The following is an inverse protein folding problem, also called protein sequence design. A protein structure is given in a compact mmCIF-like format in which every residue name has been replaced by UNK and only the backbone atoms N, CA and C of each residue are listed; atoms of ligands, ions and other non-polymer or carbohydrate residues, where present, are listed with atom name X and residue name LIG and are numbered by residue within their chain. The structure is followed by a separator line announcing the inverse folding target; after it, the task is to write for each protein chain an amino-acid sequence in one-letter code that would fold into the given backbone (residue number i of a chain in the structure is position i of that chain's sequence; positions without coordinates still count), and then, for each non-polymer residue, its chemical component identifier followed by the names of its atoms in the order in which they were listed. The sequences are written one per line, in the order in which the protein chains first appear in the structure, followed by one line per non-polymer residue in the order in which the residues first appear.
data_IF_816021562130
#
_entry.id   IF_816021562130
#
_cell.length_a   1.000
_cell.length_b   1.000
_cell.length_c   1.000
_cell.angle_alpha   90.00
_cell.angle_beta   90.00
_cell.angle_gamma   90.00
#
_symmetry.space_group_name_H-M   'P 1'
#
loop_
_entity.id
_entity.type
_entity.pdbx_description
1 polymer ?
#
# COMPACT_ATOMS: atom_id res chain seq x y z
N UNK A 1 14.44 26.59 17.91
CA UNK A 1 15.21 25.05 17.36
C UNK A 1 13.77 24.26 17.25
N UNK A 2 14.22 23.37 16.29
CA UNK A 2 13.19 22.27 15.52
C UNK A 2 13.41 21.48 16.08
N UNK A 3 11.96 20.20 16.61
CA UNK A 3 12.41 19.03 17.70
C UNK A 3 12.48 17.86 16.39
N UNK A 4 13.24 17.35 17.61
CA UNK A 4 14.08 15.79 16.64
C UNK A 4 12.98 15.10 16.16
N UNK A 5 11.56 15.21 17.10
CA UNK A 5 10.52 13.58 16.49
C UNK A 5 9.13 14.97 16.43
N UNK A 6 7.90 14.44 16.02
CA UNK A 6 6.93 14.51 16.36
C UNK A 6 6.59 14.97 17.92
N UNK A 7 5.25 15.61 17.92
CA UNK A 7 4.67 15.77 19.46
C UNK A 7 4.04 14.20 19.49
N UNK A 8 4.04 14.28 20.99
CA UNK A 8 2.77 12.92 21.30
C UNK A 8 1.34 14.22 21.58
N UNK A 9 0.42 13.21 21.49
CA UNK A 9 -1.22 14.09 21.63
C UNK A 9 -1.12 13.93 22.86
N UNK A 10 -1.99 14.76 23.12
CA UNK A 10 -2.95 14.63 24.78
C UNK A 10 -3.63 13.40 25.02
N UNK A 11 -3.78 12.83 26.03
CA UNK A 11 -4.79 12.06 26.21
C UNK A 11 -6.01 12.63 26.54
N UNK A 12 -6.49 11.74 25.87
CA UNK A 12 -8.62 12.60 25.62
C UNK A 12 -9.35 11.59 26.65
N UNK A 13 -9.87 12.52 27.70
CA UNK A 13 -10.60 11.80 28.32
C UNK A 13 -12.06 10.63 27.19
N UNK A 14 -12.33 9.87 27.73
CA UNK A 14 -13.94 9.16 27.07
C UNK A 14 -15.22 10.46 27.45
N UNK A 15 -15.85 10.37 26.19
CA UNK A 15 -17.07 11.29 26.35
C UNK A 15 -17.76 10.73 25.33
N UNK A 16 -18.95 10.42 25.90
CA UNK A 16 -20.17 9.54 25.35
C UNK A 16 -20.80 10.74 24.08
N UNK A 17 -20.72 11.70 24.10
CA UNK A 17 -20.86 12.40 23.00
C UNK A 17 -20.06 13.13 22.04
N UNK A 18 -18.80 12.80 22.33
CA UNK A 18 -17.51 12.80 21.37
C UNK A 18 -17.19 11.51 20.73
N UNK A 19 -16.45 11.64 19.80
CA UNK A 19 -15.93 10.92 18.61
C UNK A 19 -15.16 9.65 19.65
N UNK A 20 -14.96 8.95 18.68
CA UNK A 20 -14.14 7.79 19.28
C UNK A 20 -12.86 7.92 19.32
N UNK A 21 -12.31 7.93 21.02
CA UNK A 21 -11.03 8.82 21.76
C UNK A 21 -9.94 7.67 20.53
N UNK A 22 -10.01 6.76 20.03
CA UNK A 22 -8.82 6.18 19.19
C UNK A 22 -8.70 6.92 17.90
N UNK A 23 -10.07 7.12 17.14
CA UNK A 23 -9.98 7.43 16.23
C UNK A 23 -9.57 9.17 16.40
N UNK A 24 -9.31 9.62 18.02
CA UNK A 24 -9.42 11.27 17.87
C UNK A 24 -7.09 10.94 18.10
N UNK A 25 -7.09 10.31 18.92
CA UNK A 25 -5.77 10.12 19.45
C UNK A 25 -4.91 9.86 17.84
N UNK A 26 -5.32 8.92 16.71
CA UNK A 26 -4.91 8.59 15.78
C UNK A 26 -4.49 9.82 14.70
N UNK A 27 -5.98 10.64 15.19
CA UNK A 27 -5.86 12.01 14.25
C UNK A 27 -5.19 12.92 14.46
N UNK A 28 -4.55 13.23 16.23
CA UNK A 28 -3.77 13.53 16.42
C UNK A 28 -2.45 13.54 16.20
N UNK A 29 -1.98 12.46 16.09
CA UNK A 29 -0.76 11.57 16.01
C UNK A 29 -0.19 12.08 14.38
N UNK A 30 -1.10 11.56 13.75
CA UNK A 30 -0.83 11.86 12.21
C UNK A 30 -1.26 13.29 12.31
N UNK A 31 -1.19 14.52 12.80
CA UNK A 31 -1.46 15.72 12.50
C UNK A 31 0.01 16.20 13.20
N UNK A 32 0.62 15.76 14.22
CA UNK A 32 1.92 15.98 14.93
C UNK A 32 2.91 15.80 13.75
N UNK A 33 2.85 14.40 13.29
CA UNK A 33 3.13 13.87 11.98
C UNK A 33 3.51 14.78 10.78
N UNK A 34 2.54 15.20 10.33
CA UNK A 34 2.02 16.13 9.35
C UNK A 34 3.41 17.30 9.80
N UNK A 35 2.78 17.91 10.74
CA UNK A 35 3.04 19.22 11.12
C UNK A 35 4.86 19.24 11.00
N UNK A 36 5.97 17.89 11.30
CA UNK A 36 6.81 18.09 11.79
C UNK A 36 7.60 17.54 10.45
N UNK A 37 6.83 16.68 9.33
CA UNK A 37 7.76 16.63 8.28
C UNK A 37 7.13 18.22 7.19
N UNK A 38 6.28 18.92 7.68
CA UNK A 38 6.32 19.97 6.62
C UNK A 38 7.45 20.83 7.10
N UNK A 39 7.57 21.25 8.49
CA UNK A 39 8.38 21.88 9.53
C UNK A 39 10.00 21.50 8.83
N UNK A 40 9.65 20.23 8.68
CA UNK A 40 11.48 19.16 8.85
C UNK A 40 11.62 19.67 7.30
N UNK A 41 10.49 20.08 6.06
CA UNK A 41 11.19 19.47 4.72
C UNK A 41 10.57 20.19 3.85
N UNK A 42 9.60 21.44 4.21
CA UNK A 42 8.76 22.57 3.60
C UNK A 42 7.96 21.92 2.84
N UNK A 43 7.58 20.61 2.82
CA UNK A 43 6.59 19.64 2.16
C UNK A 43 5.62 18.92 2.86
N UNK A 44 4.03 19.27 2.02
CA UNK A 44 3.33 18.41 2.65
C UNK A 44 3.14 17.22 2.18
N UNK A 45 3.22 15.87 2.95
CA UNK A 45 3.12 14.90 2.63
C UNK A 45 1.55 14.17 2.60
N UNK A 46 0.66 15.02 2.51
CA UNK A 46 -0.63 15.04 2.30
C UNK A 46 -1.54 15.63 1.44
N UNK A 47 -0.98 17.23 0.69
CA UNK A 47 -1.68 18.11 0.51
C UNK A 47 -1.84 17.70 -1.09
N UNK A 48 -0.81 16.75 -1.86
CA UNK A 48 -1.33 16.34 -2.91
C UNK A 48 -1.80 14.90 -2.86
N UNK A 49 -2.23 14.24 -2.24
CA UNK A 49 -3.35 12.91 -1.57
C UNK A 49 -4.77 13.00 -1.86
N UNK A 50 -4.80 12.66 -2.87
CA UNK A 50 -6.78 11.89 -3.03
C UNK A 50 -7.31 11.84 -1.86
N UNK A 51 -8.61 11.78 -1.41
CA UNK A 51 -9.20 11.46 -0.03
C UNK A 51 -9.30 9.91 0.02
N UNK A 52 -8.87 9.19 -1.28
CA UNK A 52 -8.79 7.81 -0.90
C UNK A 52 -7.52 7.25 -0.41
N UNK A 53 -6.47 8.42 -1.15
CA UNK A 53 -5.08 8.13 -0.93
C UNK A 53 -4.48 8.25 0.59
N UNK A 54 -4.91 9.28 1.04
CA UNK A 54 -5.27 9.64 2.43
C UNK A 54 -6.03 8.86 3.33
N UNK A 55 -7.04 8.19 3.16
CA UNK A 55 -8.04 7.31 3.64
C UNK A 55 -7.16 6.07 3.93
N UNK A 56 -6.19 5.49 2.71
CA UNK A 56 -5.41 4.41 2.87
C UNK A 56 -3.90 4.75 3.66
N UNK A 57 -2.87 5.51 3.30
CA UNK A 57 -2.21 6.14 4.64
C UNK A 57 -2.54 6.28 5.73
N UNK A 58 -3.67 6.81 6.30
CA UNK A 58 -4.24 6.68 7.40
C UNK A 58 -4.16 5.42 7.94
N UNK A 59 -5.39 4.14 7.20
CA UNK A 59 -5.24 3.09 7.24
C UNK A 59 -3.77 2.06 7.55
N UNK A 60 -2.83 2.46 6.86
CA UNK A 60 -1.53 1.94 6.73
C UNK A 60 -0.89 2.23 8.20
N UNK A 61 -0.97 3.29 8.28
CA UNK A 61 -0.43 3.98 9.46
C UNK A 61 -0.48 2.86 10.76
N UNK A 62 -1.56 2.47 11.01
CA UNK A 62 -2.19 1.56 11.80
C UNK A 62 -1.53 0.24 12.09
N UNK A 63 -0.79 0.03 13.31
CA UNK A 63 -0.69 -1.42 13.50
C UNK A 63 -1.67 -2.54 14.04
N UNK A 64 -2.40 -3.60 12.87
CA UNK A 64 -3.22 -4.05 13.47
C UNK A 64 -4.48 -4.06 12.41
N UNK A 65 -4.21 -5.17 11.36
CA UNK A 65 -5.06 -5.73 10.41
C UNK A 65 -6.64 -5.88 10.56
N UNK A 66 -6.84 -5.19 10.92
CA UNK A 66 -8.84 -5.05 11.60
C UNK A 66 -8.90 -6.31 12.50
N UNK A 67 -8.12 -6.71 13.63
CA UNK A 67 -7.82 -7.96 14.86
C UNK A 67 -8.83 -7.06 15.84
N UNK A 68 -8.54 -6.25 16.35
CA UNK A 68 -9.33 -5.21 17.34
C UNK A 68 -10.52 -4.52 16.62
N UNK A 69 -11.73 -4.80 17.49
CA UNK A 69 -12.56 -3.99 17.69
C UNK A 69 -12.86 -2.73 16.91
N UNK A 70 -11.74 -1.63 17.43
CA UNK A 70 -11.36 -0.32 17.48
C UNK A 70 -10.68 -0.21 15.82
N UNK A 71 -9.65 -1.36 15.43
CA UNK A 71 -9.23 -1.40 13.90
C UNK A 71 -10.62 -1.34 12.56
N UNK A 72 -11.22 -2.49 13.24
CA UNK A 72 -12.27 -2.70 12.30
C UNK A 72 -12.99 -1.65 11.88
N UNK A 73 -13.52 -1.05 13.26
CA UNK A 73 -14.60 0.63 13.27
C UNK A 73 -13.84 1.24 12.36
N UNK A 74 -12.93 2.03 12.11
CA UNK A 74 -12.14 2.28 11.71
C UNK A 74 -11.78 1.65 9.86
N UNK A 75 -11.70 0.99 9.85
CA UNK A 75 -11.75 0.49 8.23
C UNK A 75 -13.21 0.51 7.81
N UNK A 76 -14.16 0.31 8.33
CA UNK A 76 -15.42 -0.08 7.76
C UNK A 76 -16.16 1.59 7.67
N UNK A 77 -15.24 2.47 8.92
CA UNK A 77 -15.52 3.96 8.61
C UNK A 77 -15.21 4.67 7.37
N UNK A 78 -14.00 4.67 7.02
CA UNK A 78 -12.64 5.23 5.66
C UNK A 78 -13.49 4.40 4.83
N UNK A 79 -13.88 3.28 4.47
CA UNK A 79 -14.56 2.67 3.28
C UNK A 79 -15.85 2.86 2.98
N UNK A 80 -16.60 2.69 3.88
CA UNK A 80 -18.08 2.91 3.77
C UNK A 80 -17.76 4.76 3.53
N UNK A 81 -16.93 5.86 4.11
CA UNK A 81 -17.01 7.20 3.38
C UNK A 81 -16.70 7.62 2.02
N UNK A 82 -16.27 6.64 1.46
CA UNK A 82 -15.75 6.16 0.37
C UNK A 82 -16.48 5.52 -0.48
N UNK A 83 -17.64 5.09 0.01
CA UNK A 83 -18.11 4.14 -1.57
C UNK A 83 -17.47 2.31 -1.40
N UNK A 84 -16.43 2.60 -0.83
CA UNK A 84 -15.81 1.11 -0.47
C UNK A 84 -15.89 0.18 0.29
N UNK A 85 -15.58 -1.17 -0.18
CA UNK A 85 -15.62 -2.34 1.05
C UNK A 85 -14.66 -2.11 2.41
N UNK A 86 -14.26 -2.93 3.16
CA UNK A 86 -13.49 -2.82 3.67
C UNK A 86 -12.22 -3.97 3.30
N UNK A 87 -12.50 -4.92 2.08
CA UNK A 87 -11.75 -5.49 1.76
C UNK A 87 -11.04 -4.79 0.57
N UNK A 88 -11.70 -3.86 -0.26
CA UNK A 88 -10.90 -3.00 -1.21
C UNK A 88 -9.74 -2.49 -0.16
N UNK A 89 -9.93 -1.76 0.89
CA UNK A 89 -8.96 -1.14 2.18
C UNK A 89 -8.30 -1.85 2.32
N UNK A 90 -8.18 -3.29 2.80
CA UNK A 90 -7.26 -3.73 3.21
C UNK A 90 -6.21 -4.14 2.02
N UNK A 91 -7.12 -4.12 1.43
CA UNK A 91 -5.94 -5.11 -0.48
C UNK A 91 -5.52 -3.49 -0.43
N UNK A 92 -5.64 -2.09 -0.61
CA UNK A 92 -5.07 -0.68 -0.66
C UNK A 92 -4.09 -0.56 0.46
N UNK A 93 -4.37 -0.63 1.55
CA UNK A 93 -3.44 -0.75 2.92
C UNK A 93 -2.24 -2.03 2.34
N UNK A 94 -2.12 -3.04 2.28
CA UNK A 94 -1.47 -3.79 1.77
C UNK A 94 -0.26 -3.37 0.88
N UNK A 95 -1.10 -2.46 -0.46
CA UNK A 95 -0.14 -2.37 -1.28
C UNK A 95 0.32 -1.06 -1.10
N UNK A 96 -0.03 -0.52 -0.30
CA UNK A 96 0.40 0.85 0.17
C UNK A 96 1.72 0.73 1.20
N UNK A 97 1.41 -0.58 1.93
CA UNK A 97 2.51 -0.93 2.75
C UNK A 97 3.79 -1.48 1.77
N UNK A 98 3.11 -1.79 0.75
CA UNK A 98 4.22 -2.64 -0.11
C UNK A 98 4.92 -1.50 -0.79
N UNK A 99 4.98 -0.62 -0.97
CA UNK A 99 5.53 0.95 -2.05
C UNK A 99 4.90 2.15 -1.69
N UNK A 100 3.76 2.23 -1.10
CA UNK A 100 3.22 3.63 -0.69
C UNK A 100 2.95 4.02 -2.40
N UNK A 101 2.88 5.47 -2.29
CA UNK A 101 1.81 5.90 -2.94
C UNK A 101 1.89 5.02 -4.42
N UNK A 102 2.89 4.66 -5.13
CA UNK A 102 3.56 3.72 -6.22
C UNK A 102 2.65 2.49 -6.11
N UNK A 103 2.63 1.67 -4.60
CA UNK A 103 2.26 0.61 -4.59
C UNK A 103 0.65 0.41 -5.02
N UNK A 104 -0.07 1.52 -4.20
CA UNK A 104 -1.30 1.81 -4.49
C UNK A 104 -1.65 2.06 -5.84
N UNK A 105 -1.19 2.74 -6.82
CA UNK A 105 -0.96 3.13 -8.34
C UNK A 105 -1.22 2.25 -8.81
N UNK A 106 0.08 1.00 -9.11
CA UNK A 106 0.08 -0.53 -9.41
C UNK A 106 -0.84 -1.31 -9.07
N UNK A 107 -2.02 -1.59 -7.75
CA UNK A 107 -2.73 -1.91 -7.50
C UNK A 107 -4.06 -1.53 -8.68
N UNK A 108 -4.49 -0.19 -8.59
CA UNK A 108 -5.10 0.01 -9.40
C UNK A 108 -5.59 0.47 -10.67
N UNK A 109 -4.08 1.24 -11.19
CA UNK A 109 -4.30 1.16 -12.68
C UNK A 109 -3.29 0.28 -13.30
N UNK A 110 -3.37 -0.39 -14.44
CA UNK A 110 -2.79 -1.02 -15.66
C UNK A 110 -2.73 0.21 -16.83
N UNK A 111 -1.19 0.08 -17.01
CA UNK A 111 -0.56 0.91 -18.15
C UNK A 111 0.07 0.29 -18.79
N UNK A 112 0.21 0.87 -20.32
CA UNK A 112 1.60 0.17 -21.11
C UNK A 112 2.95 0.43 -20.64
N UNK A 113 3.88 -0.32 -20.33
CA UNK A 113 5.55 0.19 -20.14
C UNK A 113 5.58 0.58 -21.63
N UNK A 114 7.02 1.39 -21.78
CA UNK A 114 7.63 1.41 -23.11
C UNK A 114 8.39 -0.08 -23.56
N UNK A 115 8.51 -0.02 -24.15
CA UNK A 115 9.87 -1.28 -24.80
C UNK A 115 11.39 -1.54 -23.90
N UNK A 116 11.33 -2.55 -23.08
CA UNK A 116 12.34 -2.18 -22.59
C UNK A 116 12.59 -3.46 -21.40
N UNK A 117 12.48 -2.66 -20.26
CA UNK A 117 12.64 -3.20 -19.35
C UNK A 117 11.42 -5.01 -18.86
N UNK A 118 10.21 -4.09 -19.00
CA UNK A 118 9.15 -5.01 -19.41
C UNK A 118 9.54 -6.20 -20.08
N UNK A 119 9.92 -5.94 -20.69
CA UNK A 119 10.31 -6.98 -22.56
C UNK A 119 11.40 -8.31 -21.87
N UNK A 120 12.19 -7.83 -20.97
CA UNK A 120 13.57 -8.57 -20.37
C UNK A 120 12.96 -8.94 -19.22
N UNK A 121 11.84 -9.09 -18.75
CA UNK A 121 11.14 -9.58 -17.39
C UNK A 121 11.49 -10.63 -17.72
N UNK A 122 10.19 -11.55 -18.93
CA UNK A 122 10.11 -13.07 -19.12
C UNK A 122 11.15 -13.80 -19.40
N UNK A 123 12.44 -13.35 -20.33
CA UNK A 123 13.01 -14.09 -20.74
C UNK A 123 13.94 -14.56 -19.04
N UNK A 124 14.33 -13.27 -18.66
CA UNK A 124 15.27 -13.52 -17.08
C UNK A 124 14.27 -14.33 -16.44
N UNK A 125 12.99 -14.25 -16.00
CA UNK A 125 11.97 -15.55 -15.18
C UNK A 125 12.20 -16.60 -15.83
N UNK A 126 12.38 -17.00 -17.38
CA UNK A 126 12.32 -18.47 -17.34
C UNK A 126 13.75 -18.84 -17.42
N UNK A 127 14.77 -18.03 -17.28
CA UNK A 127 16.08 -18.12 -17.49
C UNK A 127 16.35 -18.53 -15.50
N UNK A 128 16.02 -18.15 -14.79
CA UNK A 128 15.74 -18.59 -13.41
C UNK A 128 14.83 -19.78 -12.90
N UNK A 129 14.30 -20.36 -13.66
CA UNK A 129 13.72 -21.70 -13.73
C UNK A 129 12.64 -21.55 -13.07
N UNK A 130 11.54 -20.10 -13.23
CA UNK A 130 10.17 -19.69 -12.78
C UNK A 130 9.24 -20.33 -13.83
N UNK A 131 7.77 -20.26 -13.32
CA UNK A 131 6.94 -20.72 -14.19
C UNK A 131 7.02 -19.71 -15.60
N UNK A 132 6.23 -20.08 -16.61
CA UNK A 132 6.21 -18.84 -17.78
C UNK A 132 5.06 -18.38 -17.19
N UNK A 133 5.31 -17.07 -17.43
CA UNK A 133 4.13 -15.47 -17.25
C UNK A 133 3.79 -15.22 -18.86
N UNK A 134 2.36 -14.90 -18.61
CA UNK A 134 1.85 -14.34 -19.68
C UNK A 134 1.82 -12.51 -19.22
N UNK A 135 2.05 -12.03 -20.03
CA UNK A 135 1.96 -10.58 -20.35
C UNK A 135 0.66 -10.26 -20.72
N UNK A 136 0.16 -9.04 -20.06
CA UNK A 136 -0.87 -7.68 -20.04
C UNK A 136 -0.53 -6.88 -20.01
N UNK A 137 -0.27 -5.73 -20.45
CA UNK A 137 -0.14 -4.13 -20.28
C UNK A 137 1.48 -4.28 -19.13
N UNK A 138 1.10 -3.53 -17.86
CA UNK A 138 2.30 -3.50 -16.95
C UNK A 138 2.15 -4.87 -15.86
N UNK A 139 1.46 -6.08 -16.65
CA UNK A 139 1.44 -7.49 -15.50
C UNK A 139 1.76 -8.40 -16.08
N UNK A 140 2.16 -9.25 -15.53
CA UNK A 140 3.39 -10.25 -15.74
C UNK A 140 2.54 -11.78 -14.96
N UNK A 141 1.54 -12.59 -15.58
CA UNK A 141 1.30 -13.44 -14.76
C UNK A 141 0.97 -14.76 -14.67
N UNK A 142 1.43 -15.44 -13.91
CA UNK A 142 1.08 -17.07 -13.78
C UNK A 142 0.55 -17.69 -13.07
N UNK A 143 0.29 -19.17 -12.51
CA UNK A 143 -1.33 -19.65 -12.04
C UNK A 143 -1.71 -18.60 -10.55
N UNK A 144 -0.46 -18.73 -9.83
CA UNK A 144 -1.15 -18.06 -8.34
C UNK A 144 0.16 -16.75 -8.13
N UNK A 145 0.76 -16.15 -9.02
CA UNK A 145 1.49 -14.82 -9.07
C UNK A 145 1.45 -14.42 -9.74
N UNK A 146 1.62 -12.84 -9.31
CA UNK A 146 1.48 -11.81 -10.68
C UNK A 146 2.70 -10.54 -10.39
N UNK A 147 3.79 -10.39 -11.25
CA UNK A 147 4.15 -9.40 -11.15
C UNK A 147 3.80 -8.08 -11.89
N UNK A 148 3.63 -6.57 -11.23
CA UNK A 148 3.23 -5.36 -11.64
C UNK A 148 4.29 -4.73 -11.57
N UNK A 149 4.51 -4.10 -13.20
CA UNK A 149 5.82 -3.11 -13.28
C UNK A 149 4.98 -1.24 -12.71
N UNK A 150 5.50 -1.10 -11.78
CA UNK A 150 5.40 0.47 -11.58
C UNK A 150 5.65 1.84 -12.51
N UNK A 151 5.44 2.78 -12.39
CA UNK A 151 5.69 4.10 -13.02
C UNK A 151 7.46 4.31 -12.69
N UNK A 152 7.72 3.70 -11.36
CA UNK A 152 8.91 4.10 -10.73
C UNK A 152 9.92 3.09 -11.15
N UNK A 153 9.69 1.79 -11.81
CA UNK A 153 10.08 1.17 -12.72
C UNK A 153 10.58 -0.21 -11.70
N UNK A 154 10.23 0.04 -10.55
CA UNK A 154 10.32 -1.35 -9.90
C UNK A 154 9.11 -2.40 -10.04
N UNK A 155 9.22 -3.66 -10.05
CA UNK A 155 8.29 -4.63 -9.91
C UNK A 155 7.57 -4.83 -8.91
N UNK A 156 6.05 -5.11 -8.37
CA UNK A 156 5.25 -5.66 -7.35
C UNK A 156 5.10 -6.64 -7.24
N UNK A 157 4.89 -7.51 -6.60
CA UNK A 157 4.55 -8.88 -6.18
C UNK A 157 3.41 -8.95 -5.32
N UNK A 158 2.54 -9.99 -6.43
CA UNK A 158 1.00 -10.43 -5.83
C UNK A 158 0.76 -11.78 -5.87
N UNK A 159 0.42 -12.23 -5.08
CA UNK A 159 -0.40 -13.64 -4.94
C UNK A 159 -1.90 -13.52 -5.24
N UNK A 160 -2.22 -14.98 -5.48
CA UNK A 160 -3.79 -15.07 -5.41
C UNK A 160 -3.99 -16.84 -5.05
N UNK A 161 -4.74 -17.20 -4.95
CA UNK A 161 -5.23 -18.77 -5.13
C UNK A 161 -5.17 -19.24 -6.44
N UNK A 162 -4.98 -20.36 -7.25
CA UNK A 162 -4.93 -20.92 -8.22
C UNK A 162 -6.28 -20.78 -9.13
N UNK A 163 -6.12 -20.05 -9.98
CA UNK A 163 -7.44 -19.95 -11.18
C UNK A 163 -8.36 -18.76 -10.04
N UNK A 164 -8.39 -18.09 -8.94
CA UNK A 164 -9.03 -16.68 -8.96
C UNK A 164 -7.78 -15.41 -9.12
N UNK A 165 -8.59 -13.80 -9.33
CA UNK A 165 -8.80 -12.93 -9.96
C UNK A 165 -8.20 -11.73 -8.36
N UNK A 166 -7.94 -12.79 -7.20
CA UNK A 166 -8.16 -12.00 -6.35
C UNK A 166 -6.75 -11.84 -5.98
N UNK A 167 -5.86 -10.95 -6.86
CA UNK A 167 -4.66 -10.67 -6.17
C UNK A 167 -4.39 -9.13 -4.96
N UNK A 168 -3.38 -10.14 -3.98
CA UNK A 168 -2.79 -9.91 -2.92
C UNK A 168 -1.25 -9.07 -3.14
N UNK A 169 -1.06 -7.76 -2.75
CA UNK A 169 0.26 -7.29 -2.66
C UNK A 169 1.10 -7.94 -1.37
N UNK A 170 2.34 -9.02 -2.11
CA UNK A 170 3.11 -9.40 -1.07
C UNK A 170 4.49 -9.04 -1.61
N UNK A 171 5.76 -9.09 -0.31
CA UNK A 171 6.71 -8.89 -0.50
C UNK A 171 7.27 -7.21 -0.50
N UNK A 172 8.26 -7.13 -1.30
CA UNK A 172 9.18 -6.32 -1.02
C UNK A 172 9.04 -5.83 -3.14
N UNK A 173 8.80 -4.51 -3.26
CA UNK A 173 9.52 -4.10 -4.32
C UNK A 173 11.21 -4.34 -4.92
N UNK A 174 11.04 -4.58 -5.78
CA UNK A 174 12.36 -4.62 -6.81
C UNK A 174 12.89 -4.59 -7.96
N UNK A 175 13.97 -3.76 -8.25
CA UNK A 175 13.77 -3.27 -9.91
C UNK A 175 14.46 -4.69 -10.92
N UNK A 176 14.67 -5.83 -10.35
CA UNK A 176 14.65 -7.06 -10.67
C UNK A 176 13.62 -8.29 -10.55
N UNK A 177 12.58 -8.39 -12.09
CA UNK A 177 11.59 -9.21 -11.61
C UNK A 177 11.90 -10.33 -11.27
N UNK A 178 12.94 -11.02 -11.10
CA UNK A 178 13.48 -11.97 -10.51
C UNK A 178 13.87 -11.91 -9.06
N UNK A 179 14.14 -10.97 -8.26
CA UNK A 179 14.77 -10.75 -6.87
C UNK A 179 13.31 -10.65 -6.24
N UNK A 180 11.80 -9.70 -6.83
CA UNK A 180 10.53 -9.82 -6.46
C UNK A 180 10.16 -11.30 -6.11
N UNK A 181 10.34 -12.03 -6.94
CA UNK A 181 9.42 -13.46 -6.58
C UNK A 181 10.37 -14.00 -5.70
N UNK A 182 11.85 -14.20 -5.70
CA UNK A 182 13.00 -14.65 -4.49
C UNK A 182 12.07 -14.05 -2.97
N UNK A 183 11.74 -12.96 -2.95
CA UNK A 183 11.38 -12.00 -1.79
C UNK A 183 10.01 -12.29 -1.36
N UNK A 184 9.24 -13.06 -2.41
CA UNK A 184 8.00 -13.22 -2.50
C UNK A 184 7.75 -14.96 -1.52
N UNK A 185 8.46 -15.69 -2.63
CA UNK A 185 8.79 -16.99 -1.75
C UNK A 185 9.43 -17.30 -1.01
N UNK A 186 10.37 -16.49 -0.42
CA UNK A 186 11.24 -16.79 0.74
C UNK A 186 12.49 -17.32 0.53
N UNK A 187 12.60 -17.39 -0.95
CA UNK A 187 14.09 -17.60 -1.73
C UNK A 187 15.35 -17.04 -0.99
#
# INVERSE_FOLDING_TARGET
PLPDRPGRPAVFPPDPAAPDPLALDLLATEAAARAHAFLTTGLDPVAALTPWQDAVRLAAAHPGSGLTASTRALYRGLAQALDRTPTDLARAVAAWRQGGAEGLAVLEEAWDPPAGPFDRARPALLAAGLPAFRPWRNRLSASSLQLRLGRDGLWYGYESDADREDWWPRGHPDPDPVGTLDGLLGR
#
